data_IF_522962618098
#
_entry.id   IF_522962618098
#
_cell.length_a   1.000
_cell.length_b   1.000
_cell.length_c   1.000
_cell.angle_alpha   90.00
_cell.angle_beta   90.00
_cell.angle_gamma   90.00
#
_symmetry.space_group_name_H-M   'P 1'
#
loop_
_entity.id
_entity.type
_entity.pdbx_description
1 polymer ?
#
# COMPACT_ATOMS: atom_id res chain seq x y z
N UNK A 1 -0.45 -57.94 -28.41
CA UNK A 1 0.61 -56.71 -28.20
C UNK A 1 2.01 -57.18 -27.45
N UNK A 2 2.98 -56.85 -27.89
CA UNK A 2 4.59 -57.40 -27.87
C UNK A 2 4.85 -57.08 -26.44
N UNK A 3 5.06 -57.77 -25.44
CA UNK A 3 5.46 -57.45 -24.02
C UNK A 3 6.46 -56.85 -23.72
N UNK A 4 7.45 -56.25 -24.98
CA UNK A 4 8.96 -56.04 -25.33
C UNK A 4 7.95 -54.13 -25.00
N UNK A 5 7.23 -54.10 -26.03
CA UNK A 5 5.95 -52.81 -26.40
C UNK A 5 5.99 -52.07 -24.73
N UNK A 6 5.28 -53.08 -24.27
CA UNK A 6 4.11 -52.72 -23.12
C UNK A 6 5.56 -52.59 -22.10
N UNK A 7 6.53 -53.30 -22.27
CA UNK A 7 7.86 -52.43 -20.94
C UNK A 7 8.03 -51.19 -21.09
N UNK A 8 8.76 -51.05 -22.63
CA UNK A 8 8.70 -49.90 -22.76
C UNK A 8 7.78 -48.53 -22.78
N UNK A 9 6.68 -48.72 -22.97
CA UNK A 9 5.75 -47.70 -22.31
C UNK A 9 5.52 -47.29 -21.51
N UNK A 10 5.55 -48.52 -20.43
CA UNK A 10 5.52 -48.27 -18.62
C UNK A 10 6.81 -47.75 -18.50
N UNK A 11 8.29 -47.79 -19.10
CA UNK A 11 8.98 -47.31 -18.69
C UNK A 11 9.12 -45.64 -18.70
N UNK A 12 8.20 -45.72 -20.11
CA UNK A 12 8.49 -43.66 -20.70
C UNK A 12 7.64 -43.34 -19.46
N UNK A 13 6.81 -43.76 -19.17
CA UNK A 13 5.50 -43.32 -17.92
C UNK A 13 6.34 -42.90 -16.57
N UNK A 14 7.01 -44.00 -16.11
CA UNK A 14 7.46 -44.12 -15.06
C UNK A 14 8.78 -42.92 -15.41
N UNK A 15 9.36 -42.38 -16.10
CA UNK A 15 10.44 -41.17 -16.49
C UNK A 15 9.91 -39.94 -16.36
N UNK A 16 8.23 -40.03 -17.30
CA UNK A 16 7.58 -38.80 -17.45
C UNK A 16 7.00 -38.51 -16.09
N UNK A 17 6.58 -39.22 -15.17
CA UNK A 17 6.07 -38.97 -13.77
C UNK A 17 7.17 -38.51 -13.00
N UNK A 18 8.40 -39.47 -13.04
CA UNK A 18 9.35 -38.96 -12.16
C UNK A 18 9.77 -37.28 -12.44
N UNK A 19 9.93 -37.10 -13.51
CA UNK A 19 10.78 -35.78 -14.25
C UNK A 19 8.84 -34.74 -13.56
N UNK A 20 8.19 -34.88 -13.65
CA UNK A 20 7.09 -34.07 -12.98
C UNK A 20 7.35 -33.27 -11.83
N UNK A 21 7.52 -35.04 -10.76
CA UNK A 21 7.56 -35.03 -9.29
C UNK A 21 8.44 -33.70 -8.89
N UNK A 22 9.71 -34.41 -9.64
CA UNK A 22 10.89 -33.82 -9.44
C UNK A 22 10.85 -32.03 -10.08
N UNK A 23 9.95 -31.97 -10.68
CA UNK A 23 9.62 -30.47 -10.90
C UNK A 23 8.99 -30.02 -10.32
N UNK A 24 7.65 -30.14 -9.34
CA UNK A 24 7.14 -29.81 -8.49
C UNK A 24 7.93 -29.70 -7.30
N UNK A 25 8.74 -30.80 -6.82
CA UNK A 25 9.79 -30.35 -5.95
C UNK A 25 10.59 -28.87 -6.01
N UNK A 26 11.49 -28.70 -6.51
CA UNK A 26 12.36 -28.05 -7.36
C UNK A 26 11.31 -26.35 -7.09
N UNK A 27 10.05 -26.32 -7.76
CA UNK A 27 9.17 -25.20 -7.70
C UNK A 27 9.22 -25.08 -6.23
N UNK A 28 8.11 -25.84 -5.59
CA UNK A 28 8.04 -26.01 -4.20
C UNK A 28 8.98 -25.36 -3.30
N UNK A 29 10.42 -26.07 -3.37
CA UNK A 29 11.91 -26.00 -2.69
C UNK A 29 11.84 -23.96 -3.18
N UNK A 30 11.84 -23.62 -4.42
CA UNK A 30 12.20 -22.72 -4.43
C UNK A 30 11.30 -21.36 -3.77
N UNK A 31 9.52 -21.90 -4.02
CA UNK A 31 8.90 -20.69 -3.18
C UNK A 31 8.87 -21.09 -1.73
N UNK A 32 9.01 -22.13 -1.14
CA UNK A 32 9.65 -22.23 0.29
C UNK A 32 10.57 -21.09 0.64
N UNK A 33 11.83 -21.45 0.00
CA UNK A 33 12.93 -20.68 -0.04
C UNK A 33 13.02 -19.43 -0.20
N UNK A 34 12.26 -18.83 -1.19
CA UNK A 34 12.04 -17.54 -1.47
C UNK A 34 11.35 -16.77 -0.54
N UNK A 35 10.24 -17.35 0.24
CA UNK A 35 9.34 -16.48 1.34
C UNK A 35 9.97 -16.44 2.55
N UNK A 36 11.62 -17.47 2.92
CA UNK A 36 12.29 -17.72 3.86
C UNK A 36 13.28 -16.54 4.03
N UNK A 37 14.08 -16.32 2.56
CA UNK A 37 14.81 -15.47 1.89
C UNK A 37 14.79 -14.38 2.43
N UNK A 38 13.08 -14.08 1.09
CA UNK A 38 12.28 -12.07 1.60
C UNK A 38 12.10 -12.60 3.28
N UNK A 39 12.42 -12.89 4.29
CA UNK A 39 12.21 -12.64 5.69
C UNK A 39 13.37 -12.66 6.34
N UNK A 40 14.18 -12.72 5.75
CA UNK A 40 16.03 -12.20 5.78
C UNK A 40 16.56 -10.96 5.44
N UNK A 41 15.76 -10.89 4.50
CA UNK A 41 16.19 -9.08 4.05
C UNK A 41 15.64 -8.16 4.87
N UNK A 42 16.74 -7.12 4.93
CA UNK A 42 16.10 -6.24 5.80
C UNK A 42 14.86 -5.42 5.29
N UNK A 43 13.53 -6.25 5.20
CA UNK A 43 12.80 -5.58 4.67
C UNK A 43 11.95 -3.87 5.49
N UNK A 44 12.23 -3.30 6.09
CA UNK A 44 12.31 -2.05 6.49
C UNK A 44 12.16 -1.04 5.27
N UNK A 45 11.14 -1.44 4.39
CA UNK A 45 11.39 -0.60 3.11
C UNK A 45 10.48 0.54 3.15
N UNK A 46 11.77 1.34 2.91
CA UNK A 46 11.25 3.07 3.19
C UNK A 46 10.85 3.13 1.75
N UNK A 47 8.93 3.50 1.62
CA UNK A 47 9.30 3.92 0.02
C UNK A 47 8.19 5.05 -0.19
N UNK A 48 8.89 5.74 -1.10
CA UNK A 48 8.70 7.23 -1.34
C UNK A 48 7.91 7.54 -2.99
N UNK A 49 7.66 6.32 -3.76
CA UNK A 49 7.55 6.03 -5.52
C UNK A 49 7.18 4.21 -5.84
N UNK A 50 6.59 4.31 -6.56
CA UNK A 50 6.38 3.13 -7.12
C UNK A 50 7.58 3.12 -8.36
N UNK A 51 7.07 2.20 -9.40
CA UNK A 51 7.73 2.14 -10.68
C UNK A 51 7.58 3.37 -11.19
N UNK A 52 8.83 3.66 -12.29
CA UNK A 52 8.92 5.00 -13.02
C UNK A 52 8.61 4.65 -14.94
N UNK A 53 8.30 3.61 -14.97
CA UNK A 53 8.37 3.28 -16.48
C UNK A 53 6.75 2.31 -16.84
N UNK A 54 5.96 2.23 -15.57
CA UNK A 54 4.75 2.36 -15.64
C UNK A 54 3.47 3.32 -15.17
N UNK A 55 2.81 3.86 -15.86
CA UNK A 55 1.53 4.86 -15.64
C UNK A 55 0.35 4.67 -14.60
N UNK A 56 1.42 4.21 -13.38
CA UNK A 56 0.28 3.87 -12.61
C UNK A 56 0.57 5.27 -11.54
N UNK A 57 0.37 5.43 -10.15
CA UNK A 57 -0.32 6.30 -9.61
C UNK A 57 -0.74 5.59 -8.13
N UNK A 58 -0.60 6.04 -6.87
CA UNK A 58 -1.52 5.56 -5.52
C UNK A 58 -1.95 6.99 -5.25
N UNK A 59 -2.92 6.73 -4.82
CA UNK A 59 -3.93 8.26 -3.96
C UNK A 59 -3.97 7.75 -2.76
N UNK A 60 -3.35 8.47 -1.98
CA UNK A 60 -3.17 7.93 -0.16
C UNK A 60 -3.44 9.29 0.38
N UNK A 61 -4.83 9.01 1.52
CA UNK A 61 -5.41 9.70 2.38
C UNK A 61 -4.89 9.70 3.93
N UNK A 62 -4.75 10.48 4.74
CA UNK A 62 -4.31 10.36 6.00
C UNK A 62 -5.31 11.14 6.89
N UNK A 63 -5.21 10.74 8.28
CA UNK A 63 -5.76 11.53 9.02
C UNK A 63 -7.79 11.13 9.66
N UNK A 64 -8.34 10.40 8.62
CA UNK A 64 -9.37 9.77 8.89
C UNK A 64 -9.24 8.63 9.28
N UNK A 65 -10.49 8.05 9.90
CA UNK A 65 -12.01 8.11 8.78
C UNK A 65 -12.61 9.47 9.52
N UNK A 66 -12.81 10.51 8.89
CA UNK A 66 -13.98 10.78 9.72
C UNK A 66 -15.07 10.83 8.82
N UNK A 67 -16.44 10.94 9.91
CA UNK A 67 -17.83 10.74 9.44
C UNK A 67 -18.60 11.19 8.05
N UNK A 68 -18.26 12.40 7.98
CA UNK A 68 -18.71 13.14 7.03
C UNK A 68 -17.77 13.59 5.86
N UNK A 69 -16.57 13.19 5.77
CA UNK A 69 -15.07 13.78 4.65
C UNK A 69 -15.46 12.52 3.90
N UNK A 70 -14.87 11.22 5.07
CA UNK A 70 -13.80 10.01 4.19
C UNK A 70 -15.77 9.74 3.12
N UNK A 71 -16.77 9.36 3.79
CA UNK A 71 -17.72 9.47 2.68
C UNK A 71 -17.43 9.79 1.31
N UNK A 72 -17.65 11.19 1.52
CA UNK A 72 -17.83 11.89 0.50
C UNK A 72 -16.44 11.90 -0.62
N UNK A 73 -15.31 11.55 -0.33
CA UNK A 73 -14.38 10.72 -1.19
C UNK A 73 -14.60 9.78 -1.14
N UNK A 74 -14.66 8.87 -0.90
CA UNK A 74 -15.34 7.45 -1.19
C UNK A 74 -16.16 7.52 -2.30
N UNK A 75 -17.49 7.99 -2.18
CA UNK A 75 -18.31 8.49 -3.49
C UNK A 75 -17.55 8.75 -4.29
N UNK A 76 -16.57 9.87 -4.54
CA UNK A 76 -15.76 10.34 -5.69
C UNK A 76 -14.96 9.10 -6.07
N UNK A 77 -14.56 8.52 -5.47
CA UNK A 77 -13.46 7.33 -5.91
C UNK A 77 -14.30 6.48 -6.57
N UNK A 78 -15.22 6.03 -6.36
CA UNK A 78 -16.33 5.21 -6.86
C UNK A 78 -16.69 5.77 -8.21
N UNK A 79 -17.53 6.94 -7.83
CA UNK A 79 -17.79 7.46 -9.24
C UNK A 79 -16.51 7.90 -10.65
N UNK A 80 -15.39 7.66 -10.22
CA UNK A 80 -14.65 7.42 -10.96
C UNK A 80 -13.77 5.76 -11.28
N UNK A 81 -14.25 5.20 -10.81
CA UNK A 81 -13.74 3.41 -10.70
C UNK A 81 -12.03 3.77 -10.17
N UNK A 82 -11.81 4.35 -9.18
CA UNK A 82 -10.60 4.72 -8.19
C UNK A 82 -10.23 3.67 -7.47
N UNK A 83 -9.33 3.07 -6.90
CA UNK A 83 -8.77 2.73 -5.58
C UNK A 83 -7.62 3.23 -4.86
N UNK A 84 -8.10 3.81 -3.61
CA UNK A 84 -6.76 4.28 -3.01
C UNK A 84 -6.48 3.89 -1.45
N UNK A 85 -5.54 4.14 -0.71
CA UNK A 85 -4.78 3.85 0.52
C UNK A 85 -5.37 4.68 1.36
N UNK A 86 -5.91 4.17 2.58
CA UNK A 86 -6.33 5.72 4.13
C UNK A 86 -5.77 5.03 4.83
N UNK A 87 -4.09 6.20 5.19
CA UNK A 87 -3.93 6.01 6.53
C UNK A 87 -4.63 6.24 7.48
N UNK A 88 -4.89 5.19 8.39
CA UNK A 88 -6.17 5.58 9.72
C UNK A 88 -5.87 6.21 11.00
N UNK A 89 -6.04 6.65 11.72
CA UNK A 89 -5.96 7.12 13.13
C UNK A 89 -7.05 6.36 13.85
N UNK A 90 -6.11 5.56 14.78
CA UNK A 90 -6.62 4.66 15.46
C UNK A 90 -8.47 5.36 16.58
N UNK A 91 -7.86 6.35 16.88
CA UNK A 91 -9.00 7.19 17.57
C UNK A 91 -9.95 7.48 17.19
N UNK A 92 -9.39 7.39 15.06
CA UNK A 92 -11.01 7.84 14.68
C UNK A 92 -11.54 6.72 14.53
N UNK A 93 -10.94 5.53 14.08
CA UNK A 93 -11.55 4.05 13.82
C UNK A 93 -12.49 3.85 15.20
N UNK A 94 -11.78 4.04 16.24
CA UNK A 94 -12.75 3.82 17.57
C UNK A 94 -14.13 4.42 17.48
N UNK A 95 -14.17 6.12 16.94
CA UNK A 95 -15.29 6.84 17.03
C UNK A 95 -16.15 6.63 16.18
N UNK A 96 -15.85 6.31 14.98
CA UNK A 96 -16.17 6.29 13.62
C UNK A 96 -15.76 4.44 12.68
N UNK A 97 -16.03 3.68 13.08
CA UNK A 97 -15.76 2.69 12.48
C UNK A 97 -16.98 2.34 11.16
N UNK A 98 -18.06 2.58 10.93
CA UNK A 98 -18.86 2.63 9.76
C UNK A 98 -17.87 3.52 8.14
N UNK A 99 -16.72 5.01 8.14
CA UNK A 99 -16.66 4.97 7.34
C UNK A 99 -15.59 4.12 6.95
N UNK A 100 -14.98 3.31 8.24
CA UNK A 100 -13.55 2.14 8.02
C UNK A 100 -14.19 0.90 6.93
N UNK A 101 -15.50 0.36 7.66
CA UNK A 101 -15.69 -0.40 6.80
C UNK A 101 -16.14 -0.40 5.67
N UNK A 102 -16.77 0.58 5.05
CA UNK A 102 -17.00 1.19 3.99
C UNK A 102 -15.70 1.26 3.01
N UNK A 103 -14.76 1.79 3.24
CA UNK A 103 -13.74 1.91 2.89
C UNK A 103 -12.73 0.46 2.38
N UNK A 104 -13.23 -0.48 3.65
CA UNK A 104 -12.51 -2.00 2.91
C UNK A 104 -13.79 -2.55 2.01
N UNK A 105 -14.99 -2.14 2.21
CA UNK A 105 -15.95 -2.65 1.63
C UNK A 105 -15.95 -2.22 0.07
N UNK A 106 -15.00 -1.11 -0.17
CA UNK A 106 -15.17 -0.35 -1.79
C UNK A 106 -14.23 -1.00 -2.41
N UNK A 107 -13.24 -1.59 -1.51
CA UNK A 107 -11.81 -2.39 -1.84
C UNK A 107 -10.63 -1.28 -1.90
N UNK A 108 -10.41 -0.50 -0.92
CA UNK A 108 -9.56 0.28 -0.64
C UNK A 108 -8.53 -0.43 0.10
N UNK A 109 -7.41 -0.23 0.21
CA UNK A 109 -6.10 -0.51 0.94
C UNK A 109 -6.57 0.75 2.34
N UNK A 110 -6.18 -0.20 3.37
CA UNK A 110 -6.37 0.82 4.84
C UNK A 110 -4.88 0.07 5.40
N UNK A 111 -4.07 1.71 5.54
CA UNK A 111 -2.88 1.58 6.23
C UNK A 111 -3.16 1.94 7.82
N UNK A 112 -2.23 2.27 8.60
CA UNK A 112 -1.72 2.66 9.92
C UNK A 112 -1.18 3.82 9.87
N UNK A 113 -2.04 4.67 10.69
CA UNK A 113 -1.30 6.31 10.83
C UNK A 113 -1.01 6.64 12.66
N UNK A 114 -0.55 5.64 13.41
CA UNK A 114 -0.40 5.70 15.00
C UNK A 114 -2.29 5.89 15.07
N UNK A 115 -2.40 6.23 16.73
CA UNK A 115 -3.68 5.84 17.24
C UNK A 115 -3.72 7.44 17.39
N UNK A 116 -2.99 8.34 17.76
CA UNK A 116 -3.66 9.59 18.42
C UNK A 116 -3.07 10.74 17.17
N UNK A 117 -2.06 10.47 16.60
CA UNK A 117 -1.10 11.69 15.52
C UNK A 117 -0.36 11.85 16.52
N UNK A 118 0.79 11.09 17.04
CA UNK A 118 1.97 11.32 17.76
C UNK A 118 3.33 12.29 16.73
N UNK A 119 3.76 12.87 17.75
CA UNK A 119 5.42 13.30 17.30
C UNK A 119 6.28 12.79 17.51
N UNK A 120 6.12 10.93 16.62
CA UNK A 120 7.30 10.60 16.56
C UNK A 120 9.13 10.50 16.47
N UNK A 121 9.12 12.15 16.21
CA UNK A 121 10.48 12.61 16.00
C UNK A 121 11.23 12.36 17.58
N UNK A 122 10.39 12.83 18.42
CA UNK A 122 10.30 13.02 19.79
C UNK A 122 9.83 12.36 20.78
N UNK A 123 9.53 11.10 20.31
CA UNK A 123 9.00 10.40 21.47
C UNK A 123 9.17 8.98 20.63
N UNK A 124 9.42 8.16 22.10
CA UNK A 124 9.98 7.14 22.55
C UNK A 124 9.69 5.87 22.06
N UNK A 125 10.66 4.96 21.97
CA UNK A 125 9.88 3.95 21.05
C UNK A 125 9.40 2.50 21.26
N UNK A 126 8.99 3.08 22.91
CA UNK A 126 8.00 2.24 23.31
C UNK A 126 6.54 2.67 23.54
N UNK A 127 6.62 4.46 23.12
CA UNK A 127 5.03 4.99 23.26
C UNK A 127 4.87 4.97 21.64
N UNK A 128 5.97 4.78 20.82
CA UNK A 128 5.53 4.84 19.09
C UNK A 128 4.88 3.36 18.74
N UNK A 129 5.47 2.11 19.29
CA UNK A 129 4.92 0.68 19.58
C UNK A 129 3.76 0.78 19.60
N UNK A 130 3.32 1.27 21.23
CA UNK A 130 2.10 1.49 21.92
C UNK A 130 0.94 1.92 20.55
N UNK A 131 1.04 3.14 20.41
CA UNK A 131 0.11 3.64 19.75
C UNK A 131 0.02 2.76 18.02
N UNK A 132 1.25 2.30 17.23
CA UNK A 132 0.99 1.90 16.67
C UNK A 132 0.05 0.24 17.11
N UNK A 133 0.59 -0.33 17.96
CA UNK A 133 -0.38 -1.78 18.34
C UNK A 133 -2.29 -1.39 18.50
N UNK A 134 -1.93 -0.37 19.42
CA UNK A 134 -3.75 0.15 19.40
C UNK A 134 -4.15 0.42 18.24
N UNK A 135 -3.39 0.88 17.02
CA UNK A 135 -4.29 1.39 16.19
C UNK A 135 -4.70 0.17 15.25
N UNK A 136 -3.58 -1.16 15.24
CA UNK A 136 -3.61 -2.32 14.33
C UNK A 136 -4.49 -3.14 15.50
N UNK A 137 -5.05 -2.99 16.58
CA UNK A 137 -6.40 -3.69 17.42
C UNK A 137 -7.63 -2.79 17.28
N UNK A 138 -7.89 -1.67 16.99
CA UNK A 138 -8.81 -0.94 16.57
C UNK A 138 -9.12 -1.43 14.97
N UNK A 139 -8.37 -1.41 14.63
CA UNK A 139 -8.99 -1.70 13.03
C UNK A 139 -9.64 -3.33 12.55
N UNK A 140 -8.43 -3.90 13.41
CA UNK A 140 -8.45 -5.56 13.43
C UNK A 140 -10.41 -5.94 14.07
N UNK A 141 -10.65 -4.50 15.16
CA UNK A 141 -11.87 -5.30 15.72
C UNK A 141 -13.22 -4.86 15.52
N UNK A 142 -12.67 -4.06 14.00
CA UNK A 142 -14.13 -3.22 13.09
C UNK A 142 -13.92 -4.22 11.83
N UNK A 143 -12.58 -4.80 11.22
CA UNK A 143 -12.41 -5.32 10.02
C UNK A 143 -12.26 -6.23 10.06
N UNK A 144 -11.52 -7.08 10.89
CA UNK A 144 -10.80 -8.65 11.26
C UNK A 144 -9.36 -8.58 10.86
N UNK A 145 -8.96 -7.73 10.05
CA UNK A 145 -7.81 -7.35 9.89
C UNK A 145 -6.95 -6.40 9.79
N UNK A 146 -5.75 -6.60 9.97
CA UNK A 146 -4.66 -5.37 10.38
C UNK A 146 -3.81 -5.11 9.02
N UNK A 147 -3.85 -3.57 9.20
CA UNK A 147 -2.48 -2.52 8.29
C UNK A 147 -1.40 -3.50 8.05
N UNK A 148 -0.95 -4.08 6.65
CA UNK A 148 0.26 -4.22 6.23
C UNK A 148 1.43 -2.91 5.75
N UNK A 149 0.76 -1.79 5.61
CA UNK A 149 1.68 -0.55 5.61
C UNK A 149 1.20 0.36 6.38
N UNK A 150 2.57 1.03 6.93
CA UNK A 150 2.23 1.95 7.95
C UNK A 150 3.30 3.29 6.91
N UNK A 151 2.27 4.83 7.41
CA UNK A 151 3.02 5.96 7.49
C UNK A 151 3.17 6.53 8.80
N UNK A 152 4.38 6.74 9.19
CA UNK A 152 4.59 7.90 10.71
C UNK A 152 3.98 9.27 10.09
N UNK A 153 3.29 9.68 11.29
CA UNK A 153 2.62 10.71 11.45
C UNK A 153 4.09 12.10 11.05
N UNK A 154 3.96 13.20 10.06
CA UNK A 154 4.69 14.62 9.43
C UNK A 154 5.23 13.66 8.79
N UNK A 155 5.51 12.22 8.65
CA UNK A 155 6.45 12.08 7.63
C UNK A 155 7.60 12.02 7.77
N UNK A 156 7.92 11.84 9.09
CA UNK A 156 8.83 11.62 10.41
C UNK A 156 9.16 10.27 10.47
N UNK A 157 10.66 9.77 10.37
CA UNK A 157 11.18 8.17 10.05
C UNK A 157 12.50 8.51 10.99
N UNK A 158 12.47 7.88 12.30
CA UNK A 158 13.85 7.61 12.89
C UNK A 158 13.98 6.16 13.00
N UNK A 159 15.37 5.49 13.98
CA UNK A 159 15.70 3.96 14.20
C UNK A 159 14.55 3.61 14.95
N UNK A 160 14.04 4.29 15.95
CA UNK A 160 12.08 3.91 16.46
C UNK A 160 11.75 3.47 15.63
N UNK A 161 11.27 4.66 14.78
CA UNK A 161 9.93 3.77 13.70
C UNK A 161 10.58 2.63 12.93
N UNK A 162 11.57 2.78 12.38
CA UNK A 162 11.88 1.76 11.57
C UNK A 162 11.91 0.08 12.21
N UNK A 163 12.79 0.15 13.75
CA UNK A 163 12.18 -0.91 14.58
C UNK A 163 11.02 -1.65 14.80
N UNK A 164 9.70 -0.55 14.96
CA UNK A 164 8.97 -0.91 15.26
C UNK A 164 7.68 -1.62 13.83
N UNK A 165 8.09 -0.49 12.95
CA UNK A 165 8.05 -1.73 11.33
C UNK A 165 8.58 -2.73 11.18
N UNK A 166 9.64 -3.12 11.05
CA UNK A 166 10.33 -4.41 11.04
C UNK A 166 9.64 -5.30 12.25
N UNK A 167 9.30 -5.12 13.16
CA UNK A 167 9.21 -6.01 14.39
C UNK A 167 7.70 -6.15 13.84
N UNK A 168 6.94 -5.76 13.34
CA UNK A 168 5.63 -6.09 12.91
C UNK A 168 5.51 -6.80 11.71
N UNK A 169 6.60 -6.51 10.75
CA UNK A 169 6.76 -6.87 9.08
C UNK A 169 5.95 -6.05 8.15
N UNK A 170 5.57 -4.60 8.50
CA UNK A 170 5.00 -4.10 7.65
C UNK A 170 5.71 -2.79 6.75
N UNK A 171 5.67 -2.33 5.86
CA UNK A 171 6.32 -0.97 5.32
C UNK A 171 6.03 0.63 5.08
N UNK A 172 7.47 1.08 5.71
CA UNK A 172 6.78 2.40 5.56
C UNK A 172 7.15 3.35 4.49
N UNK A 173 5.77 3.94 4.81
CA UNK A 173 5.10 4.92 3.10
C UNK A 173 5.28 6.30 3.72
N UNK A 174 5.80 6.47 2.81
CA UNK A 174 5.95 8.01 2.39
C UNK A 174 5.54 8.82 1.43
N UNK A 175 5.66 9.61 0.81
CA UNK A 175 4.78 10.14 -0.34
C UNK A 175 5.95 10.75 -1.25
N UNK A 176 5.96 10.95 -2.78
CA UNK A 176 6.74 11.24 -3.37
C UNK A 176 6.90 12.72 -3.25
N UNK A 177 8.11 13.33 -3.36
CA UNK A 177 8.54 14.80 -2.33
C UNK A 177 7.74 15.92 -3.46
N UNK A 178 7.25 15.54 -4.45
CA UNK A 178 6.80 16.75 -5.37
C UNK A 178 5.03 16.12 -5.36
N UNK A 179 4.53 15.55 -4.55
CA UNK A 179 3.21 15.10 -4.29
C UNK A 179 2.87 15.08 -2.88
N UNK A 180 3.35 16.13 -1.98
CA UNK A 180 2.95 17.43 -0.66
C UNK A 180 1.97 17.98 -1.33
N UNK A 181 0.26 18.09 -1.30
CA UNK A 181 -0.53 18.69 -1.82
C UNK A 181 -0.43 20.28 -0.39
N UNK A 182 0.10 19.45 0.34
CA UNK A 182 -0.50 20.47 1.64
C UNK A 182 -1.53 20.73 2.01
N UNK A 183 -2.72 20.39 1.92
CA UNK A 183 -4.32 20.35 1.56
C UNK A 183 -4.96 21.22 3.12
N UNK A 184 -4.01 19.90 4.23
CA UNK A 184 -4.29 20.04 5.90
C UNK A 184 -4.14 21.91 6.19
N UNK A 185 -2.92 22.52 5.12
CA UNK A 185 -3.10 23.65 5.65
C UNK A 185 -3.69 24.98 5.12
N UNK A 186 -5.06 24.34 4.42
CA UNK A 186 -6.27 24.91 3.42
C UNK A 186 -5.18 26.16 2.36
N UNK A 187 -4.20 25.68 1.84
CA UNK A 187 -3.66 26.69 0.78
C UNK A 187 -4.68 26.91 -0.45
N UNK A 188 -5.69 26.65 -0.60
CA UNK A 188 -6.45 27.14 -1.79
C UNK A 188 -6.76 25.45 -2.58
N UNK A 189 -7.99 25.73 -3.30
CA UNK A 189 -8.60 24.30 -3.99
C UNK A 189 -7.20 24.55 -5.46
N UNK A 190 -7.65 25.18 -6.44
CA UNK A 190 -7.39 25.84 -7.38
C UNK A 190 -5.19 25.28 -6.85
N UNK A 191 -4.65 25.67 -5.97
CA UNK A 191 -3.40 24.99 -4.92
C UNK A 191 -2.97 23.81 -5.27
N UNK A 192 -3.86 22.59 -4.38
CA UNK A 192 -4.05 21.71 -4.36
C UNK A 192 -4.10 20.96 -5.76
N UNK A 193 -4.76 21.37 -6.68
CA UNK A 193 -5.06 20.71 -8.40
C UNK A 193 -3.63 21.14 -9.06
N UNK A 194 -2.90 22.03 -9.28
CA UNK A 194 -1.95 22.78 -9.72
C UNK A 194 -0.65 21.51 -9.17
N UNK A 195 -0.74 21.31 -7.93
CA UNK A 195 0.40 20.69 -6.82
C UNK A 195 0.44 19.08 -7.90
N UNK A 196 -0.41 18.62 -7.55
CA UNK A 196 -1.11 17.30 -8.49
C UNK A 196 -0.58 17.32 -9.55
N UNK A 197 -1.29 18.03 -10.56
CA UNK A 197 -1.29 18.19 -11.92
C UNK A 197 0.23 18.59 -12.87
N UNK A 198 0.93 19.13 -12.33
CA UNK A 198 1.51 19.84 -12.86
C UNK A 198 3.01 19.16 -12.28
N UNK A 199 3.01 18.23 -11.36
CA UNK A 199 3.96 17.90 -11.04
C UNK A 199 3.99 15.92 -10.85
N UNK A 200 2.86 15.73 -11.69
CA UNK A 200 2.86 14.17 -11.63
C UNK A 200 3.63 13.53 -12.46
N UNK A 201 4.69 12.25 -11.86
CA UNK A 201 5.08 11.45 -12.80
C UNK A 201 4.84 10.05 -12.30
N UNK A 202 5.11 9.00 -13.30
CA UNK A 202 4.95 7.80 -13.04
C UNK A 202 5.45 6.55 -11.61
N UNK A 203 4.57 6.51 -11.23
CA UNK A 203 4.93 5.44 -9.66
C UNK A 203 4.43 6.55 -8.53
N UNK A 204 4.48 7.73 -8.88
CA UNK A 204 4.02 8.86 -7.71
C UNK A 204 2.76 8.22 -6.72
N UNK A 205 3.21 8.47 -5.45
CA UNK A 205 2.35 8.58 -4.61
C UNK A 205 2.16 9.48 -3.89
N UNK A 206 0.60 9.88 -4.25
CA UNK A 206 -0.11 11.54 -4.09
C UNK A 206 -0.31 11.42 -2.32
N UNK A 207 -0.32 12.35 -1.60
CA UNK A 207 -0.07 12.96 -0.24
C UNK A 207 -1.25 13.88 -0.39
N UNK A 208 -2.61 13.67 0.58
CA UNK A 208 -3.96 14.13 0.63
C UNK A 208 -4.36 13.42 2.21
N UNK A 209 -5.26 14.60 2.89
CA UNK A 209 -5.86 13.84 3.75
C UNK A 209 -7.75 14.05 4.03
N UNK A 210 -7.97 13.15 4.34
CA UNK A 210 -9.61 12.90 4.52
C UNK A 210 -10.47 12.93 5.65
N UNK A 211 -9.21 13.33 6.72
CA UNK A 211 -9.74 15.04 8.00
C UNK A 211 -8.47 15.71 7.90
N UNK A 212 -9.11 16.81 8.13
CA UNK A 212 -8.32 18.29 8.66
C UNK A 212 -8.76 18.55 9.50
N UNK A 213 -8.24 19.60 10.58
CA UNK A 213 -9.27 20.41 11.48
C UNK A 213 -10.02 21.50 10.59
N UNK A 214 -11.34 21.92 10.89
CA UNK A 214 -11.93 22.53 9.69
C UNK A 214 -12.35 22.53 8.87
N UNK A 215 -11.97 23.15 7.74
CA UNK A 215 -12.92 22.80 6.31
C UNK A 215 -12.11 22.75 5.59
N UNK A 216 -12.07 20.99 5.35
CA UNK A 216 -11.17 20.50 4.27
C UNK A 216 -11.65 21.01 2.71
N UNK A 217 -10.56 21.01 2.09
CA UNK A 217 -10.17 21.52 0.13
C UNK A 217 -10.36 20.11 -0.68
N UNK A 218 -10.23 18.94 -0.19
CA UNK A 218 -9.77 17.69 -0.74
C UNK A 218 -10.63 17.37 -1.38
N UNK A 219 -12.10 16.92 -0.96
CA UNK A 219 -12.54 16.74 -1.47
C UNK A 219 -13.45 18.16 -2.79
N UNK A 220 -13.06 19.24 -2.90
CA UNK A 220 -13.25 19.90 -4.33
C UNK A 220 -12.21 19.70 -5.01
N UNK A 221 -11.00 19.64 -4.81
CA UNK A 221 -9.68 19.43 -5.52
C UNK A 221 -9.95 17.89 -6.26
N UNK A 222 -10.02 16.97 -5.66
CA UNK A 222 -10.58 15.67 -6.40
C UNK A 222 -11.53 15.77 -7.40
N UNK A 223 -12.44 16.96 -7.41
CA UNK A 223 -13.34 16.95 -8.10
C UNK A 223 -12.73 16.73 -9.40
N UNK A 224 -11.59 17.94 -10.06
CA UNK A 224 -10.59 17.94 -11.03
C UNK A 224 -9.77 17.46 -11.22
N UNK A 225 -9.29 16.81 -9.71
CA UNK A 225 -7.55 15.85 -10.41
C UNK A 225 -8.13 14.86 -10.80
N UNK A 226 -8.94 14.19 -10.50
CA UNK A 226 -9.52 12.36 -10.83
C UNK A 226 -10.11 12.45 -12.11
N UNK A 227 -10.82 13.14 -12.73
CA UNK A 227 -11.23 12.79 -14.52
C UNK A 227 -9.83 13.43 -14.73
N UNK A 228 -9.26 14.50 -14.82
CA UNK A 228 -7.73 14.64 -15.39
C UNK A 228 -6.54 13.62 -15.58
N UNK A 229 -6.26 13.42 -14.49
CA UNK A 229 -5.39 12.07 -14.13
C UNK A 229 -6.06 10.56 -14.62
N UNK A 230 -7.28 10.84 -15.02
CA UNK A 230 -7.93 9.34 -16.19
C UNK A 230 -7.54 9.58 -17.33
N UNK A 231 -7.84 10.86 -17.93
CA UNK A 231 -7.55 11.46 -19.21
C UNK A 231 -6.63 11.07 -19.91
N UNK A 232 -5.66 11.61 -18.58
CA UNK A 232 -4.10 11.53 -18.80
C UNK A 232 -3.98 10.04 -18.97
N UNK A 233 -4.45 9.01 -18.23
CA UNK A 233 -3.91 7.47 -18.76
C UNK A 233 -3.73 6.87 -17.40
N UNK A 234 -3.75 7.59 -16.41
CA UNK A 234 -2.90 7.44 -15.44
C UNK A 234 -4.07 6.12 -14.76
N UNK A 235 -3.57 4.49 -14.36
CA UNK A 235 -4.04 3.87 -13.41
C UNK A 235 -3.79 4.25 -11.77
N UNK A 236 -4.93 4.38 -11.22
CA UNK A 236 -4.56 4.36 -9.25
C UNK A 236 -4.64 2.85 -9.10
N UNK A 237 -3.68 3.18 -8.54
CA UNK A 237 -3.71 1.27 -7.48
C UNK A 237 -3.27 1.84 -5.91
N UNK A 238 -3.66 0.33 -4.98
CA UNK A 238 -3.10 1.01 -3.90
C UNK A 238 -1.64 1.01 -3.64
N UNK A 239 -1.34 0.93 -2.55
CA UNK A 239 0.22 1.25 -1.75
C UNK A 239 0.43 0.00 -2.49
N UNK A 240 -0.11 -1.44 -1.75
CA UNK A 240 0.52 -3.03 -2.09
C UNK A 240 0.42 -3.15 -3.28
N UNK A 241 -0.44 -2.49 -4.73
CA UNK A 241 -0.25 -3.03 -5.34
C UNK A 241 1.11 -2.29 -6.31
N UNK A 242 0.95 -0.84 -6.03
CA UNK A 242 2.67 -0.04 -6.62
C UNK A 242 3.55 -0.76 -6.06
N UNK A 243 3.68 -1.28 -4.78
CA UNK A 243 4.97 -1.76 -5.07
C UNK A 243 5.17 -3.27 -5.24
N UNK A 244 4.29 -3.69 -5.41
CA UNK A 244 4.23 -5.00 -6.22
C UNK A 244 4.54 -4.94 -7.69
N UNK A 245 3.94 -4.32 -7.78
CA UNK A 245 4.49 -3.92 -9.48
C UNK A 245 6.15 -3.73 -9.61
N UNK A 246 6.37 -3.09 -8.77
CA UNK A 246 8.23 -2.12 -8.71
C UNK A 246 8.82 -3.17 -8.61
N UNK A 247 8.57 -4.39 -7.37
CA UNK A 247 9.37 -5.29 -7.07
C UNK A 247 9.32 -6.12 -8.41
N UNK A 248 8.75 -6.89 -9.08
CA UNK A 248 8.54 -7.62 -10.29
C UNK A 248 9.66 -6.82 -11.39
N UNK A 249 9.77 -5.96 -11.37
CA UNK A 249 10.94 -5.00 -12.40
C UNK A 249 12.43 -5.18 -12.05
N UNK A 250 12.94 -5.00 -10.41
CA UNK A 250 14.08 -5.16 -10.16
C UNK A 250 13.84 -6.81 -10.01
N UNK A 251 13.58 -7.86 -10.27
CA UNK A 251 13.72 -9.18 -10.00
C UNK A 251 13.74 -8.96 -11.65
N UNK A 252 13.19 -8.55 -12.71
CA UNK A 252 13.49 -8.48 -13.79
C UNK A 252 14.94 -7.89 -14.41
N UNK A 253 15.35 -7.09 -14.12
CA UNK A 253 16.86 -6.62 -14.29
C UNK A 253 17.64 -7.72 -13.83
N UNK A 254 18.11 -7.97 -12.39
CA UNK A 254 18.97 -8.95 -11.99
C UNK A 254 19.18 -10.35 -12.77
N UNK A 255 17.85 -10.61 -13.76
CA UNK A 255 17.96 -11.59 -14.26
C UNK A 255 18.18 -11.76 -15.92
N UNK A 256 18.40 -10.19 -15.90
CA UNK A 256 18.79 -10.02 -17.64
C UNK A 256 20.70 -9.71 -17.59
N UNK A 257 20.90 -9.39 -16.39
CA UNK A 257 22.43 -8.71 -16.32
C UNK A 257 23.25 -10.53 -15.74
N UNK A 258 22.77 -11.84 -16.19
CA UNK A 258 23.76 -13.16 -16.27
C UNK A 258 24.18 -13.56 -17.44
#
# INVERSE_FOLDING_TARGET
>A
MNKKIIKITLLMILIVVGITEFRIMIVNSIKTNGSFLNKLTDNTELVWNGPRDKKVIALTFDDGPHPRITPKILDLLKKYDVKATFFVLGKHVQFYPEPLKRIKEEGHEIGNHTFSHIDVKNTSEKKIQEEFEKTQDEVFSVIGEKPTVFRPPFGYYNKAVKKVAKKYGVKIILWSTSQDTKDWSNPGVEKIVRTVLNNICNGDIILLHDYVEGRSQTYEALKVILPELKERGYKFVTISQLIDMNNNENIKLEMVED
#
